data_IF_717269480962
#
_entry.id   IF_717269480962
#
_cell.length_a   1.000
_cell.length_b   1.000
_cell.length_c   1.000
_cell.angle_alpha   90.00
_cell.angle_beta   90.00
_cell.angle_gamma   90.00
#
_symmetry.space_group_name_H-M   'P 1'
#
loop_
_entity.id
_entity.type
_entity.pdbx_description
1 polymer ?
#
# COMPACT_ATOMS: atom_id res chain seq x y z
N UNK A 1 -15.11 -14.74 4.49
CA UNK A 1 -14.23 -13.43 3.79
C UNK A 1 -13.50 -12.53 4.48
N UNK A 2 -12.02 -12.71 4.08
CA UNK A 2 -12.02 -11.37 5.11
C UNK A 2 -11.32 -9.97 4.46
N UNK A 3 -11.57 -9.03 5.62
CA UNK A 3 -11.32 -7.82 5.25
C UNK A 3 -10.19 -7.25 6.10
N UNK A 4 -8.87 -6.77 5.46
CA UNK A 4 -8.19 -6.39 6.20
C UNK A 4 -7.65 -4.82 6.30
N UNK A 5 -7.45 -3.83 7.03
CA UNK A 5 -7.50 -2.47 6.95
C UNK A 5 -6.15 -2.18 6.74
N UNK A 6 -5.34 -1.25 6.08
CA UNK A 6 -3.55 -0.56 6.23
C UNK A 6 -4.11 0.62 6.39
N UNK A 7 -3.38 1.36 7.37
CA UNK A 7 -3.92 3.17 7.07
C UNK A 7 -2.06 3.68 7.09
N UNK A 8 -1.89 4.44 5.75
CA UNK A 8 -0.37 5.01 5.97
C UNK A 8 -0.18 6.39 6.01
N UNK A 9 0.57 7.37 6.66
CA UNK A 9 1.00 8.29 6.64
C UNK A 9 0.85 9.24 5.57
N UNK A 10 0.61 8.74 4.02
CA UNK A 10 0.38 9.37 3.46
C UNK A 10 -0.54 10.09 3.04
N UNK A 11 -0.70 11.91 3.26
CA UNK A 11 -2.18 12.55 3.16
C UNK A 11 -2.32 13.00 2.50
N UNK A 12 -2.15 12.32 0.80
CA UNK A 12 -2.85 12.61 -0.06
C UNK A 12 -2.54 12.19 -1.41
N UNK A 13 -2.98 10.65 -2.14
CA UNK A 13 -2.34 10.76 -4.03
C UNK A 13 -2.53 11.87 -4.41
N UNK A 14 -1.25 12.56 -5.26
CA UNK A 14 -1.18 13.41 -6.22
C UNK A 14 -1.89 12.49 -7.82
N UNK A 15 -2.12 13.29 -8.81
CA UNK A 15 -2.16 13.13 -9.69
C UNK A 15 -1.87 11.73 -10.64
N UNK A 16 -0.34 12.01 -9.97
CA UNK A 16 0.95 11.23 -10.34
C UNK A 16 1.03 10.18 -10.02
N UNK A 17 0.70 10.19 -8.57
CA UNK A 17 0.62 8.62 -7.47
C UNK A 17 -0.73 7.75 -7.94
N UNK A 18 -1.89 8.46 -8.49
CA UNK A 18 -2.52 7.21 -9.06
C UNK A 18 -2.58 6.79 -10.46
N UNK A 19 -2.01 8.08 -11.05
CA UNK A 19 -1.10 7.13 -12.70
C UNK A 19 0.10 6.45 -12.48
N UNK A 20 0.92 6.55 -11.42
CA UNK A 20 2.22 5.82 -11.16
C UNK A 20 1.48 4.05 -10.70
N UNK A 21 0.25 4.29 -9.84
CA UNK A 21 -0.79 3.13 -9.20
C UNK A 21 -1.37 2.37 -10.52
N UNK A 22 -2.03 3.21 -11.42
CA UNK A 22 -2.80 2.53 -12.81
C UNK A 22 -1.72 2.35 -14.21
N UNK A 23 -0.36 2.55 -14.14
CA UNK A 23 0.53 1.92 -14.64
C UNK A 23 0.60 0.74 -14.94
N UNK A 24 0.46 0.11 -16.42
CA UNK A 24 0.70 -1.32 -16.40
C UNK A 24 2.49 -1.37 -16.38
N UNK A 25 2.57 -2.83 -15.87
CA UNK A 25 4.10 -2.64 -15.81
C UNK A 25 4.62 -2.07 -17.68
N UNK A 26 5.26 -1.26 -17.78
CA UNK A 26 6.07 -0.85 -18.49
C UNK A 26 7.53 -0.98 -17.68
N UNK A 27 8.15 -2.36 -17.90
CA UNK A 27 9.39 -2.59 -17.33
C UNK A 27 10.39 -2.04 -18.44
N UNK A 28 10.47 -0.59 -18.62
CA UNK A 28 11.47 -0.24 -19.53
C UNK A 28 12.99 0.11 -18.30
N UNK A 29 13.49 -1.07 -18.83
CA UNK A 29 15.13 -1.24 -18.67
C UNK A 29 15.34 -0.49 -19.96
N UNK A 30 15.51 0.83 -19.93
CA UNK A 30 16.64 1.84 -21.03
C UNK A 30 16.30 3.20 -20.53
N UNK A 31 17.60 4.04 -20.13
CA UNK A 31 17.85 4.75 -20.35
C UNK A 31 17.27 6.01 -19.51
N UNK A 32 18.52 6.70 -18.33
CA UNK A 32 19.06 7.79 -18.08
C UNK A 32 17.59 8.83 -17.73
N UNK A 33 17.35 8.87 -16.68
CA UNK A 33 17.61 10.61 -16.03
C UNK A 33 17.08 11.50 -14.65
N UNK A 34 17.56 10.83 -14.06
CA UNK A 34 17.43 12.36 -13.40
C UNK A 34 16.10 12.63 -11.90
N UNK A 35 16.41 12.26 -10.44
CA UNK A 35 15.87 13.32 -9.47
C UNK A 35 14.35 13.29 -9.27
N UNK A 36 14.16 11.58 -9.01
CA UNK A 36 12.80 12.00 -7.23
C UNK A 36 13.64 10.65 -6.45
N UNK A 37 14.39 10.13 -5.46
CA UNK A 37 14.65 9.30 -4.57
C UNK A 37 13.38 8.89 -3.54
N UNK A 38 11.97 8.71 -4.55
CA UNK A 38 11.24 7.84 -4.15
C UNK A 38 11.23 5.92 -4.08
N UNK A 39 11.24 4.94 -3.40
CA UNK A 39 11.50 3.91 -3.61
C UNK A 39 9.63 3.33 -4.36
N UNK A 40 10.49 2.72 -5.45
CA UNK A 40 9.11 1.83 -5.77
C UNK A 40 8.94 2.73 -7.24
N UNK A 41 9.84 3.23 -7.95
CA UNK A 41 10.01 3.64 -9.29
C UNK A 41 9.72 2.39 -10.59
N UNK A 42 9.45 1.25 -10.61
CA UNK A 42 9.63 0.31 -10.92
C UNK A 42 7.45 -0.42 -11.32
N UNK A 43 7.26 0.09 -10.90
CA UNK A 43 5.31 0.31 -10.80
C UNK A 43 5.02 -1.49 -10.54
N UNK A 44 6.03 -2.39 -9.99
CA UNK A 44 5.67 -3.90 -9.62
C UNK A 44 4.98 -3.55 -7.87
N UNK A 45 5.37 -2.82 -7.09
CA UNK A 45 5.10 -3.00 -5.64
C UNK A 45 3.66 -3.32 -5.12
N UNK A 46 2.99 -2.20 -6.02
CA UNK A 46 1.51 -2.38 -5.76
C UNK A 46 0.54 -3.73 -6.25
N UNK A 47 0.94 -4.12 -7.21
CA UNK A 47 0.56 -5.29 -8.10
C UNK A 47 0.82 -6.19 -7.04
N UNK A 48 1.85 -6.53 -6.53
CA UNK A 48 1.92 -7.37 -5.48
C UNK A 48 0.78 -7.87 -4.99
N UNK A 49 0.15 -6.73 -4.11
CA UNK A 49 -0.50 -7.31 -3.07
C UNK A 49 -1.92 -8.04 -4.05
N UNK A 50 -2.02 -7.96 -5.36
CA UNK A 50 -2.88 -9.22 -5.86
C UNK A 50 -2.73 -10.35 -6.18
N UNK A 51 -1.91 -10.31 -5.27
CA UNK A 51 -0.98 -12.15 -4.92
C UNK A 51 -2.36 -12.83 -3.99
N UNK A 52 -2.31 -11.22 -2.77
CA UNK A 52 -3.39 -12.24 -1.81
C UNK A 52 -5.01 -11.65 -1.78
N UNK A 53 -5.24 -10.19 -2.52
CA UNK A 53 -6.56 -9.34 -2.47
C UNK A 53 -6.46 -9.57 -3.96
N UNK A 54 -8.13 -10.02 -3.72
CA UNK A 54 -9.04 -10.04 -5.28
C UNK A 54 -9.40 -7.81 -5.17
N UNK A 55 -9.85 -7.91 -4.00
CA UNK A 55 -9.88 -6.13 -4.53
C UNK A 55 -9.58 -5.64 -3.38
N UNK A 56 -9.16 -4.11 -3.81
CA UNK A 56 -8.77 -2.85 -2.88
C UNK A 56 -9.18 -1.88 -3.12
N UNK A 57 -9.97 -1.15 -1.77
CA UNK A 57 -10.14 0.13 -1.74
C UNK A 57 -9.52 1.14 -1.28
N UNK A 58 -9.23 2.27 -1.86
CA UNK A 58 -8.11 3.41 -1.40
C UNK A 58 -9.09 4.43 -1.47
N UNK A 59 -8.63 5.14 -0.45
CA UNK A 59 -8.98 6.44 0.19
C UNK A 59 -7.90 7.19 0.49
N UNK A 60 -7.26 8.32 0.00
CA UNK A 60 -6.31 9.52 -0.01
C UNK A 60 -7.12 10.68 -0.77
N UNK A 61 -6.78 11.64 0.14
CA UNK A 61 -7.39 12.86 0.05
C UNK A 61 -8.61 13.06 -0.48
N UNK A 62 -8.76 13.83 -1.42
CA UNK A 62 -9.91 13.35 -2.19
C UNK A 62 -10.18 12.34 -3.05
N UNK A 63 -9.55 11.88 -3.09
CA UNK A 63 -9.83 10.26 -4.48
C UNK A 63 -10.11 9.40 -3.38
N UNK A 64 -10.93 8.42 -3.94
CA UNK A 64 -11.78 7.17 -3.49
C UNK A 64 -12.41 6.27 -4.76
N UNK A 65 -11.65 5.44 -5.05
CA UNK A 65 -11.52 4.18 -6.00
C UNK A 65 -11.08 2.95 -5.54
N UNK A 66 -11.72 1.77 -6.05
CA UNK A 66 -10.99 0.58 -5.77
C UNK A 66 -10.79 -0.23 -7.25
N UNK A 67 -9.72 -1.11 -7.14
CA UNK A 67 -9.06 -1.82 -8.20
C UNK A 67 -9.87 -3.38 -8.24
N UNK A 68 -10.23 -3.93 -8.96
CA UNK A 68 -11.20 -5.58 -9.16
C UNK A 68 -10.32 -6.61 -9.43
N UNK A 69 -9.60 -7.20 -9.44
CA UNK A 69 -8.64 -8.23 -9.92
C UNK A 69 -9.57 -9.22 -11.02
N UNK A 70 -10.93 -9.45 -10.78
CA UNK A 70 -11.45 -10.24 -11.48
C UNK A 70 -12.08 -9.37 -12.58
N UNK A 71 -12.21 -8.11 -12.32
CA UNK A 71 -12.68 -7.34 -13.50
C UNK A 71 -12.02 -7.24 -14.61
N UNK A 72 -12.71 -6.89 -15.78
CA UNK A 72 -12.46 -6.92 -17.23
C UNK A 72 -10.77 -5.67 -17.41
N UNK A 73 -11.00 -4.87 -16.28
CA UNK A 73 -9.98 -3.69 -16.19
C UNK A 73 -8.57 -3.78 -15.09
N UNK A 74 -8.77 -4.87 -14.52
CA UNK A 74 -9.28 -5.04 -12.81
C UNK A 74 -7.97 -4.40 -12.48
N UNK A 75 -6.70 -4.78 -12.36
CA UNK A 75 -5.61 -4.64 -12.14
C UNK A 75 -5.04 -3.35 -12.48
N UNK A 76 -5.31 -2.39 -13.76
CA UNK A 76 -5.26 -1.26 -14.34
C UNK A 76 -5.64 -0.49 -14.41
N UNK A 77 -6.99 -0.32 -14.17
CA UNK A 77 -8.23 1.13 -14.41
C UNK A 77 -8.81 0.97 -12.95
N UNK A 78 -8.69 2.06 -12.21
CA UNK A 78 -9.37 2.39 -10.95
C UNK A 78 -10.81 2.29 -11.44
N UNK A 79 -11.70 2.28 -10.78
CA UNK A 79 -13.00 2.30 -10.68
C UNK A 79 -13.60 3.04 -9.56
N UNK A 80 -13.73 4.64 -9.83
CA UNK A 80 -14.20 5.55 -8.59
C UNK A 80 -15.39 4.91 -7.61
N UNK A 81 -15.45 4.46 -6.49
CA UNK A 81 -16.16 4.24 -5.86
C UNK A 81 -15.53 4.75 -4.40
N UNK A 82 -16.95 5.02 -3.40
CA UNK A 82 -16.82 5.18 -2.29
C UNK A 82 -15.57 4.43 -1.01
N UNK A 83 -15.06 4.64 -0.20
CA UNK A 83 -14.79 3.72 0.63
C UNK A 83 -15.77 3.35 1.47
N UNK A 84 -15.78 1.39 1.88
CA UNK A 84 -16.57 1.33 2.31
C UNK A 84 -16.83 1.80 3.84
N UNK A 85 -15.53 1.74 3.92
CA UNK A 85 -15.79 2.38 5.71
C UNK A 85 -15.44 3.38 6.37
N UNK A 86 -15.09 4.53 7.35
CA UNK A 86 -15.07 5.47 7.64
C UNK A 86 -13.23 5.92 7.31
N UNK A 87 -13.06 6.76 6.30
CA UNK A 87 -11.38 6.68 5.81
C UNK A 87 -11.03 7.48 7.26
N UNK A 88 -9.78 7.44 7.74
CA UNK A 88 -8.87 8.14 8.44
C UNK A 88 -8.60 9.46 7.79
N UNK A 89 -8.84 10.35 8.56
CA UNK A 89 -8.54 11.98 8.09
C UNK A 89 -7.24 12.12 8.55
N UNK A 90 -6.20 13.04 7.26
CA UNK A 90 -5.07 13.04 6.93
C UNK A 90 -4.15 11.67 6.55
N UNK A 91 -4.92 10.91 6.43
CA UNK A 91 -3.79 9.33 6.04
C UNK A 91 -4.06 9.11 4.71
N UNK A 92 -3.58 8.19 4.21
CA UNK A 92 -4.06 6.93 3.20
C UNK A 92 -4.85 5.56 3.75
N UNK A 93 -5.94 5.48 3.23
CA UNK A 93 -6.76 3.89 4.25
C UNK A 93 -6.59 3.31 2.80
N UNK A 94 -5.82 2.12 3.20
CA UNK A 94 -6.35 0.96 1.64
C UNK A 94 -7.12 -0.17 2.79
N UNK A 95 -7.80 -0.79 1.87
CA UNK A 95 -8.51 -1.82 2.75
C UNK A 95 -9.15 -3.09 1.52
N UNK A 96 -8.31 -3.90 1.67
CA UNK A 96 -8.00 -5.57 1.08
C UNK A 96 -9.51 -6.31 1.31
N UNK A 97 -10.04 -7.11 0.39
CA UNK A 97 -10.64 -8.18 0.49
C UNK A 97 -9.43 -9.33 0.17
N UNK A 98 -9.51 -10.23 1.20
CA UNK A 98 -8.18 -11.00 0.82
C UNK A 98 -9.40 -12.24 0.20
N UNK A 99 -8.10 -12.96 -0.57
CA UNK A 99 -8.70 -14.44 -1.15
C UNK A 99 -9.03 -15.46 -0.22
N UNK A 100 -10.08 -16.32 -0.53
CA UNK A 100 -10.98 -17.40 0.61
C UNK A 100 -9.56 -18.54 1.03
N UNK A 101 -8.76 -18.32 0.09
CA UNK A 101 -7.54 -19.27 0.20
C UNK A 101 -6.23 -18.68 0.97
N UNK A 102 -6.12 -17.23 1.05
CA UNK A 102 -5.62 -16.32 1.97
C UNK A 102 -5.57 -16.44 3.16
N UNK A 103 -4.74 -16.99 4.23
CA UNK A 103 -4.84 -16.96 5.50
C UNK A 103 -4.02 -15.63 6.04
N UNK A 104 -5.18 -14.95 6.56
CA UNK A 104 -4.62 -13.34 7.47
C UNK A 104 -3.69 -13.65 8.25
N UNK A 105 -3.81 -14.59 8.61
CA UNK A 105 -2.70 -14.90 9.89
C UNK A 105 -1.35 -15.42 9.57
N UNK A 106 -1.52 -15.79 8.74
CA UNK A 106 0.22 -15.77 7.85
C UNK A 106 0.45 -14.46 7.49
N UNK A 107 -0.03 -13.58 6.84
CA UNK A 107 0.23 -12.82 6.21
C UNK A 107 1.00 -11.48 7.76
N UNK A 108 -0.23 -11.47 8.80
CA UNK A 108 0.35 -11.05 10.32
C UNK A 108 1.37 -11.73 10.69
N UNK A 109 1.66 -13.05 10.58
CA UNK A 109 2.78 -13.57 11.47
C UNK A 109 4.17 -13.19 10.49
N UNK A 110 3.78 -13.36 8.78
CA UNK A 110 5.03 -12.84 8.34
C UNK A 110 5.37 -10.99 8.65
N UNK A 111 3.90 -10.39 8.61
CA UNK A 111 4.86 -8.69 9.14
C UNK A 111 5.16 -8.64 10.33
N UNK A 112 4.82 -9.90 11.08
CA UNK A 112 5.48 -9.70 12.75
C UNK A 112 7.02 -10.30 12.75
N UNK A 113 7.53 -10.84 11.76
CA UNK A 113 9.04 -11.88 11.75
C UNK A 113 9.88 -10.47 10.82
N UNK A 114 9.22 -9.24 10.57
CA UNK A 114 10.01 -8.18 9.85
C UNK A 114 10.58 -7.51 10.51
N UNK A 115 12.22 -7.38 10.57
CA UNK A 115 12.98 -6.74 11.40
C UNK A 115 12.93 -5.41 11.49
N UNK A 116 12.92 -4.81 12.61
CA UNK A 116 12.89 -3.32 12.54
C UNK A 116 13.81 -2.36 12.01
N UNK A 117 15.41 -3.07 11.79
CA UNK A 117 15.72 -2.58 10.29
C UNK A 117 15.35 -2.22 8.92
N UNK A 118 14.05 -2.74 9.00
CA UNK A 118 13.73 -2.47 7.58
C UNK A 118 13.04 -0.90 7.62
N UNK A 119 12.93 -0.10 8.79
CA UNK A 119 12.94 1.20 9.05
C UNK A 119 13.97 2.36 8.81
N UNK A 120 15.48 1.18 8.84
CA UNK A 120 16.44 2.00 8.47
C UNK A 120 16.62 2.29 7.42
N UNK A 121 16.12 1.55 6.29
CA UNK A 121 15.97 1.60 4.67
C UNK A 121 14.64 2.41 3.97
N UNK A 122 13.83 2.95 5.18
CA UNK A 122 12.90 3.59 5.04
C UNK A 122 12.69 4.76 5.14
N UNK A 123 12.80 5.85 4.11
CA UNK A 123 13.23 7.33 4.77
C UNK A 123 11.78 8.15 5.04
N UNK A 124 10.82 7.70 4.60
CA UNK A 124 9.30 8.66 5.34
C UNK A 124 8.49 7.24 6.40
N UNK A 125 8.65 6.34 6.55
CA UNK A 125 7.83 5.42 6.73
C UNK A 125 8.61 5.31 8.49
N UNK A 126 7.84 6.53 9.82
CA UNK A 126 8.52 5.79 10.88
C UNK A 126 8.04 5.26 11.82
N UNK A 127 6.69 4.50 11.61
CA UNK A 127 6.01 3.50 12.04
C UNK A 127 5.52 2.75 11.92
N UNK A 128 5.23 1.91 11.89
CA UNK A 128 4.80 0.28 11.69
C UNK A 128 3.92 0.00 12.97
N UNK A 129 2.59 -0.11 12.91
CA UNK A 129 1.48 -0.80 14.44
C UNK A 129 0.59 -1.46 13.48
N UNK A 130 0.11 -2.45 14.59
CA UNK A 130 -0.38 -3.26 13.95
C UNK A 130 -1.87 -2.83 15.18
N UNK A 131 -3.25 -2.33 14.99
CA UNK A 131 -4.42 -1.79 16.23
C UNK A 131 -4.78 -3.18 16.69
N UNK A 132 -5.22 -4.31 16.40
CA UNK A 132 -6.24 -4.86 17.05
C UNK A 132 -5.57 -6.19 17.68
N UNK A 133 -4.42 -6.83 17.49
CA UNK A 133 -3.80 -7.75 17.74
C UNK A 133 -2.27 -7.84 18.56
N UNK A 134 -1.54 -6.57 17.97
CA UNK A 134 -0.02 -6.45 18.39
C UNK A 134 0.29 -4.90 18.49
N UNK A 135 0.79 -4.64 19.56
CA UNK A 135 0.97 -2.61 19.60
C UNK A 135 2.94 -2.65 19.83
N UNK A 136 2.99 -3.51 18.77
CA UNK A 136 4.68 -3.43 18.72
C UNK A 136 4.71 -2.00 17.83
N UNK A 137 5.43 -1.51 17.83
CA UNK A 137 5.33 -0.20 17.42
C UNK A 137 7.00 -0.08 16.85
N UNK A 138 7.65 -0.33 15.57
CA UNK A 138 8.86 -0.23 15.10
C UNK A 138 8.90 1.39 15.38
N UNK A 139 10.53 1.99 15.95
CA UNK A 139 10.65 3.41 15.60
C UNK A 139 11.95 3.90 14.85
N UNK A 140 12.23 4.47 13.72
CA UNK A 140 13.78 4.38 13.77
C UNK A 140 14.80 5.35 15.32
N UNK A 141 15.32 4.75 15.67
CA UNK A 141 15.60 5.19 16.92
C UNK A 141 16.43 6.73 16.37
N UNK A 142 16.09 7.74 17.12
CA UNK A 142 17.05 9.67 16.86
C UNK A 142 17.89 8.54 16.86
N UNK A 143 19.01 9.19 15.93
CA UNK A 143 20.39 8.94 15.32
C UNK A 143 20.96 9.90 15.82
N UNK A 144 21.69 10.50 16.46
CA UNK A 144 22.15 11.90 17.19
C UNK A 144 22.73 12.49 16.07
N UNK A 145 22.83 13.96 16.10
CA UNK A 145 23.67 14.77 14.60
C UNK A 145 24.80 14.26 14.12
#
# INVERSE_FOLDING_TARGET
MALTRIDCNERGFSKQSIEAICRICKSIKSGESKSAEFIGEKGVGFKAVFTVASTIWISSGYYSFRFDRNGHLGMIAPITRRFPEQPKQGCTSILLKLDKDCDERLIVEETKSYDEKILLFLRRLRRLAKDRLFKRTFTRGAQPA
#
